data_IF_359692562520
#
_entry.id   IF_359692562520
#
_cell.length_a   1.000
_cell.length_b   1.000
_cell.length_c   1.000
_cell.angle_alpha   90.00
_cell.angle_beta   90.00
_cell.angle_gamma   90.00
#
_symmetry.space_group_name_H-M   'P 1'
#
loop_
_entity.id
_entity.type
_entity.pdbx_description
1 polymer ?
#
# COMPACT_ATOMS: atom_id res chain seq x y z
N UNK A 1 37.40 -10.48 9.49
CA UNK A 1 35.84 -9.80 8.86
C UNK A 1 34.58 -10.24 9.24
N UNK A 2 33.70 -9.85 10.09
CA UNK A 2 32.50 -10.27 11.48
C UNK A 2 31.38 -10.21 10.36
N UNK A 3 30.87 -11.64 9.63
CA UNK A 3 29.65 -12.51 9.30
C UNK A 3 28.45 -11.56 9.85
N UNK A 4 28.35 -11.04 11.10
CA UNK A 4 26.97 -10.17 11.47
C UNK A 4 27.10 -8.67 11.24
N UNK A 5 28.26 -8.55 11.24
CA UNK A 5 28.68 -6.99 10.33
C UNK A 5 27.76 -6.96 9.18
N UNK A 6 28.19 -7.85 8.06
CA UNK A 6 28.15 -7.87 7.01
C UNK A 6 26.49 -8.20 6.85
N UNK A 7 25.56 -8.96 7.46
CA UNK A 7 24.28 -8.80 8.25
C UNK A 7 23.46 -7.70 8.40
N UNK A 8 24.03 -6.84 9.10
CA UNK A 8 23.34 -5.64 9.50
C UNK A 8 23.30 -4.79 8.39
N UNK A 9 24.51 -4.39 7.68
CA UNK A 9 24.86 -3.62 6.42
C UNK A 9 23.69 -4.05 5.11
N UNK A 10 23.67 -5.51 4.89
CA UNK A 10 22.58 -6.00 4.38
C UNK A 10 20.95 -5.67 4.60
N UNK A 11 20.70 -5.58 6.03
CA UNK A 11 19.73 -5.42 6.48
C UNK A 11 18.90 -4.22 6.67
N UNK A 12 20.27 -3.16 6.97
CA UNK A 12 20.38 -1.65 6.81
C UNK A 12 19.58 -1.31 5.42
N UNK A 13 20.53 -1.78 4.30
CA UNK A 13 20.43 -1.50 3.06
C UNK A 13 18.82 -1.79 2.48
N UNK A 14 18.46 -3.26 3.22
CA UNK A 14 17.03 -3.31 2.70
C UNK A 14 16.23 -2.70 3.47
N UNK A 15 15.89 -1.76 4.58
CA UNK A 15 15.41 -1.34 5.37
C UNK A 15 14.95 0.11 4.50
N UNK A 16 16.38 0.82 4.05
CA UNK A 16 16.33 1.53 3.15
C UNK A 16 15.57 2.04 1.85
N UNK A 17 15.66 0.68 1.42
CA UNK A 17 15.39 0.25 -0.27
C UNK A 17 13.35 0.13 0.32
N UNK A 18 13.11 -0.25 0.97
CA UNK A 18 11.84 -0.58 1.98
C UNK A 18 10.87 0.38 2.01
N UNK A 19 12.01 1.88 2.78
CA UNK A 19 11.35 2.96 3.34
C UNK A 19 11.07 3.89 1.91
N UNK A 20 12.30 3.64 0.55
CA UNK A 20 11.73 4.64 -0.18
C UNK A 20 10.79 4.12 -1.57
N UNK A 21 10.20 2.77 -1.09
CA UNK A 21 9.09 2.62 -1.38
C UNK A 21 7.84 2.78 -0.93
N UNK A 22 7.57 3.31 0.38
CA UNK A 22 6.94 4.17 0.93
C UNK A 22 6.72 5.42 0.04
N UNK A 23 7.03 6.21 -1.06
CA UNK A 23 6.84 7.09 -1.84
C UNK A 23 5.04 6.59 -1.94
N UNK A 24 4.21 8.52 -1.19
CA UNK A 24 3.28 8.06 -0.80
C UNK A 24 2.56 7.63 -2.65
N UNK A 25 1.89 5.82 -2.53
CA UNK A 25 1.27 5.16 -3.67
C UNK A 25 -0.18 6.09 -4.18
N UNK A 26 -0.35 5.95 -5.57
CA UNK A 26 -1.40 6.42 -6.33
C UNK A 26 -2.34 5.98 -5.48
N UNK A 27 -2.57 5.58 -4.82
CA UNK A 27 -4.03 4.63 -4.30
C UNK A 27 -4.26 5.63 -2.91
N UNK A 28 -3.06 6.59 -2.65
CA UNK A 28 -2.85 7.92 -1.58
C UNK A 28 -3.57 9.14 -2.26
N UNK A 29 -3.61 9.37 -3.48
CA UNK A 29 -4.14 10.25 -3.83
C UNK A 29 -5.78 9.81 -4.16
N UNK A 30 -6.26 9.07 -4.06
CA UNK A 30 -7.77 8.60 -4.05
C UNK A 30 -8.62 8.22 -2.58
N UNK A 31 -7.48 8.42 -1.33
CA UNK A 31 -7.54 7.46 -0.28
C UNK A 31 -9.30 7.99 0.28
N UNK A 32 -9.55 9.78 0.38
CA UNK A 32 -10.76 9.62 0.70
C UNK A 32 -11.83 9.22 -0.06
N UNK A 33 -11.90 8.60 -1.43
CA UNK A 33 -12.91 8.11 -2.42
C UNK A 33 -13.18 6.83 -2.04
N UNK A 34 -11.84 6.17 -1.62
CA UNK A 34 -11.90 4.67 -1.20
C UNK A 34 -12.66 4.64 0.40
N UNK A 35 -12.06 5.26 1.34
CA UNK A 35 -12.47 5.32 2.25
C UNK A 35 -14.25 5.28 2.67
N UNK A 36 -14.97 6.61 1.95
CA UNK A 36 -16.51 7.06 1.07
C UNK A 36 -16.90 5.70 0.60
N UNK A 37 -16.24 4.60 -0.32
CA UNK A 37 -16.63 3.36 -0.80
C UNK A 37 -16.88 2.33 0.29
N UNK A 38 -15.89 2.71 0.84
CA UNK A 38 -15.62 1.67 2.20
C UNK A 38 -16.98 1.62 3.50
N UNK A 39 -16.66 2.87 3.87
CA UNK A 39 -18.36 3.39 5.07
C UNK A 39 -19.93 3.13 4.20
N UNK A 40 -19.86 3.30 2.81
CA UNK A 40 -20.82 3.04 2.01
C UNK A 40 -21.32 1.36 1.89
N UNK A 41 -19.99 0.33 2.32
CA UNK A 41 -20.28 -1.10 2.45
C UNK A 41 -19.71 -1.75 1.41
N UNK A 42 -18.86 -0.88 0.58
CA UNK A 42 -18.17 -1.68 -0.81
C UNK A 42 -17.08 -2.96 -0.50
N UNK A 43 -17.10 -4.01 -0.98
CA UNK A 43 -16.12 -4.96 -1.08
C UNK A 43 -15.15 -4.43 -1.79
N UNK A 44 -13.86 -5.17 -0.89
CA UNK A 44 -12.29 -5.02 -1.81
C UNK A 44 -12.28 -5.23 -3.35
N UNK A 45 -13.65 -5.97 -3.55
CA UNK A 45 -13.96 -5.97 -5.60
C UNK A 45 -13.99 -4.91 -6.12
N UNK A 46 -14.97 -4.44 -5.28
CA UNK A 46 -16.04 -3.09 -5.68
C UNK A 46 -14.87 -1.78 -6.06
N UNK A 47 -14.27 -1.87 -5.03
CA UNK A 47 -13.40 -0.93 -5.02
C UNK A 47 -12.40 -1.02 -5.57
N UNK A 48 -11.48 -2.47 -6.07
CA UNK A 48 -10.63 -2.80 -7.04
C UNK A 48 -11.59 -2.25 -8.71
N UNK A 49 -12.90 -2.47 -9.18
CA UNK A 49 -13.60 -2.62 -10.14
C UNK A 49 -13.38 -0.79 -10.52
N UNK A 50 -13.72 -0.13 -9.44
CA UNK A 50 -13.68 1.07 -9.32
C UNK A 50 -12.68 2.49 -9.61
N UNK A 51 -11.20 1.30 -8.82
CA UNK A 51 -10.25 2.30 -9.70
C UNK A 51 -10.13 1.69 -10.75
N UNK A 52 -10.10 0.48 -11.41
CA UNK A 52 -9.84 0.26 -13.09
C UNK A 52 -10.73 0.80 -13.69
N UNK A 53 -11.64 0.92 -13.73
CA UNK A 53 -13.04 1.97 -14.72
C UNK A 53 -12.65 3.44 -14.58
N UNK A 54 -12.51 4.16 -12.83
CA UNK A 54 -12.78 5.32 -13.07
C UNK A 54 -11.24 6.10 -13.33
N UNK A 55 -10.15 5.16 -12.52
CA UNK A 55 -8.91 6.01 -12.25
C UNK A 55 -8.27 5.21 -13.38
N UNK A 56 -8.75 4.42 -13.83
CA UNK A 56 -7.30 3.53 -14.92
C UNK A 56 -6.21 2.79 -14.28
N UNK A 57 -6.74 2.33 -12.80
CA UNK A 57 -5.54 2.33 -12.05
C UNK A 57 -5.66 0.66 -12.02
N UNK A 58 -4.81 -0.04 -12.14
CA UNK A 58 -4.38 -1.26 -12.28
C UNK A 58 -4.32 -1.82 -10.59
N UNK A 59 -4.85 -2.29 -9.67
CA UNK A 59 -3.80 -2.45 -8.05
C UNK A 59 -4.62 -3.92 -8.05
N UNK A 60 -4.05 -4.75 -7.60
CA UNK A 60 -4.19 -6.01 -6.45
C UNK A 60 -5.34 -5.71 -5.42
N UNK A 61 -6.02 -6.83 -5.04
CA UNK A 61 -6.78 -6.85 -4.08
C UNK A 61 -6.19 -7.06 -2.80
N UNK A 62 -4.97 -7.46 -2.92
CA UNK A 62 -4.00 -7.29 -0.96
C UNK A 62 -3.72 -6.38 -1.21
N UNK A 63 -2.99 -5.67 -2.06
CA UNK A 63 -2.90 -3.80 -1.97
C UNK A 63 -4.08 -3.39 -1.43
N UNK A 64 -4.84 -3.18 -2.00
CA UNK A 64 -6.27 -2.37 -1.78
C UNK A 64 -6.16 -2.90 0.23
N UNK A 65 -6.43 -3.98 0.11
CA UNK A 65 -6.64 -4.98 1.89
C UNK A 65 -5.50 -4.06 2.65
N UNK A 66 -4.27 -4.53 2.37
CA UNK A 66 -3.06 -3.48 3.11
C UNK A 66 -3.27 -1.45 2.94
N UNK A 67 -3.53 -1.62 2.25
CA UNK A 67 -3.48 -0.20 2.16
C UNK A 67 -4.59 0.38 3.21
N UNK A 68 -5.73 -0.17 3.30
CA UNK A 68 -7.27 0.09 4.01
C UNK A 68 -6.84 -0.23 5.31
N UNK A 69 -6.30 -1.33 5.71
CA UNK A 69 -5.70 -1.94 7.19
C UNK A 69 -4.78 -0.54 7.94
N UNK A 70 -3.53 -0.11 7.08
CA UNK A 70 -2.85 1.14 7.28
C UNK A 70 -3.83 2.52 7.72
N UNK A 71 -4.94 2.46 6.91
CA UNK A 71 -5.21 3.13 7.08
C UNK A 71 -6.48 3.38 8.26
N UNK A 72 -7.12 2.68 8.86
CA UNK A 72 -7.69 2.28 9.66
C UNK A 72 -6.58 2.33 11.24
N UNK A 73 -5.37 1.94 11.07
CA UNK A 73 -4.78 1.61 12.25
C UNK A 73 -4.22 3.24 12.89
N UNK A 74 -4.98 3.93 12.43
CA UNK A 74 -4.67 5.71 12.76
C UNK A 74 -5.66 6.29 13.14
#
# INVERSE_FOLDING_TARGET
MDLQSELQEIRRTRKRARRKSYRASRLDRYRAEIEELRRKGASLEDIRLWLRRYKRMRITRTAIHYRLRRWQEK
#
